data_IF_119077765073
#
_entry.id   IF_119077765073
#
_cell.length_a   1.000
_cell.length_b   1.000
_cell.length_c   1.000
_cell.angle_alpha   90.00
_cell.angle_beta   90.00
_cell.angle_gamma   90.00
#
_symmetry.space_group_name_H-M   'P 1'
#
loop_
_entity.id
_entity.type
_entity.pdbx_description
1 polymer ?
#
# COMPACT_ATOMS: atom_id res chain seq x y z
N UNK A 1 22.55 11.35 7.50
CA UNK A 1 20.92 12.22 7.00
C UNK A 1 21.28 13.58 7.55
N UNK A 2 20.52 14.42 6.42
CA UNK A 2 19.98 15.60 6.93
C UNK A 2 18.46 16.19 5.97
N UNK A 3 18.03 15.57 6.11
CA UNK A 3 16.63 14.94 4.76
C UNK A 3 15.57 14.43 5.56
N UNK A 4 14.25 14.61 5.41
CA UNK A 4 13.32 13.56 5.12
C UNK A 4 13.36 12.33 4.19
N UNK A 5 12.84 11.34 4.82
CA UNK A 5 12.64 10.51 3.77
C UNK A 5 12.26 10.80 2.30
N UNK A 6 12.15 9.74 0.95
CA UNK A 6 11.53 9.69 -0.20
C UNK A 6 10.37 9.59 0.56
N UNK A 7 9.58 9.99 -0.81
CA UNK A 7 8.14 9.44 -0.55
C UNK A 7 7.58 8.57 -1.88
N UNK A 8 6.91 7.46 -2.09
CA UNK A 8 6.79 6.52 -2.78
C UNK A 8 5.25 6.37 -2.99
N UNK A 9 4.15 6.62 -3.45
CA UNK A 9 2.73 6.58 -4.31
C UNK A 9 2.71 5.13 -3.69
N UNK A 10 1.63 4.68 -3.73
CA UNK A 10 1.31 3.55 -3.58
C UNK A 10 0.95 2.74 -4.94
N UNK A 11 1.03 1.02 -4.78
CA UNK A 11 0.32 0.76 -6.31
C UNK A 11 -1.02 0.78 -6.20
N UNK A 12 -1.94 0.99 -5.28
CA UNK A 12 -3.50 1.04 -5.17
C UNK A 12 -3.78 2.83 -5.60
N UNK A 13 -4.72 2.91 -6.23
CA UNK A 13 -5.38 4.32 -6.50
C UNK A 13 -5.83 5.17 -5.12
N UNK A 14 -6.56 3.83 -4.62
CA UNK A 14 -7.40 4.32 -3.09
C UNK A 14 -6.85 3.05 -2.20
N UNK A 15 -6.74 3.47 -0.85
CA UNK A 15 -6.31 2.58 0.47
C UNK A 15 -7.75 2.93 1.27
N UNK A 16 -8.59 2.97 0.85
CA UNK A 16 -10.19 3.35 1.70
C UNK A 16 -10.64 2.17 1.56
N UNK A 17 -11.64 2.19 2.46
CA UNK A 17 -12.02 0.72 2.64
C UNK A 17 -13.71 0.43 2.00
N UNK A 18 -13.90 -0.53 1.66
CA UNK A 18 -14.89 -0.64 0.87
C UNK A 18 -16.07 -1.23 1.85
N UNK A 19 -16.00 -0.76 3.24
CA UNK A 19 -16.95 -1.27 4.17
C UNK A 19 -18.53 -0.11 4.21
N UNK A 20 -19.67 -1.07 3.56
CA UNK A 20 -20.53 0.26 4.37
C UNK A 20 -21.57 0.24 5.21
N UNK A 21 -20.97 1.36 5.72
CA UNK A 21 -22.00 1.09 7.58
C UNK A 21 -23.31 1.38 7.32
N UNK A 22 -23.97 2.05 6.19
CA UNK A 22 -25.30 1.47 5.97
C UNK A 22 -25.58 0.84 6.23
N UNK A 23 -25.22 -0.49 5.39
CA UNK A 23 -25.29 -1.97 5.38
C UNK A 23 -25.01 -2.11 6.28
N UNK A 24 -24.17 -1.53 7.61
CA UNK A 24 -24.42 -2.90 8.60
C UNK A 24 -25.62 -2.52 9.33
N UNK A 25 -26.09 -1.31 9.59
CA UNK A 25 -27.20 -0.60 10.27
C UNK A 25 -28.57 -1.34 10.07
N UNK A 26 -28.43 -1.71 8.83
CA UNK A 26 -29.25 -2.44 8.25
C UNK A 26 -29.47 -3.80 8.29
N UNK A 27 -28.67 -4.66 8.70
CA UNK A 27 -27.72 -5.79 9.31
C UNK A 27 -28.47 -6.09 10.56
N UNK A 28 -28.32 -5.06 11.56
CA UNK A 28 -28.58 -4.89 12.86
C UNK A 28 -30.04 -4.77 12.98
N UNK A 29 -30.52 -3.50 12.06
CA UNK A 29 -31.60 -3.66 12.06
C UNK A 29 -32.91 -4.90 11.50
N UNK A 30 -32.57 -5.36 10.75
CA UNK A 30 -33.63 -6.72 10.18
C UNK A 30 -32.85 -7.99 11.14
N UNK A 31 -31.95 -8.09 11.72
CA UNK A 31 -31.71 -8.95 12.88
C UNK A 31 -32.88 -8.74 13.91
N UNK A 32 -32.98 -7.69 14.64
CA UNK A 32 -33.87 -6.84 15.59
C UNK A 32 -35.45 -7.40 15.31
N UNK A 33 -35.13 -7.04 14.27
CA UNK A 33 -36.85 -7.44 13.43
C UNK A 33 -37.02 -8.99 12.99
N UNK A 34 -35.90 -9.80 13.14
CA UNK A 34 -36.18 -11.38 12.93
C UNK A 34 -36.07 -11.65 11.44
N UNK A 35 -35.85 -10.72 10.92
CA UNK A 35 -35.79 -11.10 9.77
C UNK A 35 -33.81 -11.30 8.90
N UNK A 36 -33.91 -12.43 9.82
CA UNK A 36 -32.41 -13.20 9.56
C UNK A 36 -31.83 -13.11 8.47
N UNK A 37 -32.00 -13.64 7.60
CA UNK A 37 -31.41 -13.86 6.16
C UNK A 37 -31.11 -12.40 5.48
N UNK A 38 -32.27 -11.25 5.61
CA UNK A 38 -31.78 -10.16 5.39
C UNK A 38 -30.82 -9.32 5.92
N UNK A 39 -30.66 -9.61 7.39
CA UNK A 39 -29.57 -9.10 7.94
C UNK A 39 -28.46 -9.91 7.58
N UNK A 40 -28.93 -11.51 7.34
CA UNK A 40 -27.26 -11.74 6.56
C UNK A 40 -26.63 -11.37 5.32
N UNK A 41 -27.65 -11.18 4.32
CA UNK A 41 -27.23 -10.20 3.28
C UNK A 41 -26.94 -8.89 3.36
N UNK A 42 -27.51 -7.99 4.14
CA UNK A 42 -27.00 -6.80 4.82
C UNK A 42 -25.24 -6.66 5.22
N UNK A 43 -25.06 -8.09 6.00
CA UNK A 43 -23.67 -7.94 6.41
C UNK A 43 -22.90 -8.34 5.21
N UNK A 44 -23.28 -9.38 4.28
CA UNK A 44 -22.34 -9.40 3.26
C UNK A 44 -22.29 -7.95 2.51
N UNK A 45 -23.49 -7.33 2.36
CA UNK A 45 -23.36 -6.04 1.65
C UNK A 45 -22.40 -4.94 2.71
N UNK A 46 -22.41 -5.37 3.29
CA UNK A 46 -21.57 -4.50 4.35
C UNK A 46 -20.08 -4.51 3.87
N UNK A 47 -19.66 -5.43 4.13
CA UNK A 47 -18.67 -6.27 3.01
C UNK A 47 -17.95 -6.23 1.76
N UNK A 48 -18.87 -6.04 1.24
CA UNK A 48 -18.80 -5.83 0.19
C UNK A 48 -19.85 -6.21 -1.18
N UNK A 49 -20.76 -5.03 -1.37
CA UNK A 49 -22.51 -5.32 -1.93
C UNK A 49 -21.86 -6.16 -3.30
N UNK A 50 -21.14 -6.80 -3.64
CA UNK A 50 -20.62 -7.24 -5.05
C UNK A 50 -20.90 -8.82 -4.59
N UNK A 51 -20.11 -9.33 -3.78
CA UNK A 51 -19.98 -10.66 -2.91
C UNK A 51 -21.35 -11.63 -3.36
N UNK A 52 -21.93 -11.17 -2.93
CA UNK A 52 -23.81 -11.49 -2.82
C UNK A 52 -23.64 -12.57 -4.46
N UNK A 53 -23.63 -11.52 -5.88
CA UNK A 53 -23.92 -11.39 -6.79
C UNK A 53 -22.81 -12.36 -7.17
N UNK A 54 -21.32 -11.89 -7.18
CA UNK A 54 -20.31 -12.74 -7.54
C UNK A 54 -20.08 -14.32 -7.08
N UNK A 55 -20.35 -14.43 -5.69
CA UNK A 55 -20.26 -15.82 -5.24
C UNK A 55 -21.27 -16.50 -4.28
N UNK A 56 -22.60 -15.90 -4.96
CA UNK A 56 -24.09 -16.79 -4.36
C UNK A 56 -24.19 -17.75 -5.12
N UNK A 57 -24.74 -18.33 -4.68
CA UNK A 57 -25.64 -19.50 -5.64
C UNK A 57 -27.21 -18.58 -6.05
N UNK A 58 -27.54 -19.02 -7.00
CA UNK A 58 -28.85 -18.42 -7.78
C UNK A 58 -30.10 -18.33 -6.38
N UNK A 59 -30.14 -19.39 -5.44
CA UNK A 59 -30.77 -19.64 -4.54
C UNK A 59 -30.79 -18.34 -3.20
N UNK A 60 -29.43 -18.01 -3.50
CA UNK A 60 -28.98 -17.32 -2.21
C UNK A 60 -28.71 -17.47 -0.85
N UNK A 61 -28.64 -18.74 -1.19
CA UNK A 61 -28.52 -19.80 0.66
C UNK A 61 -26.96 -19.99 0.85
N UNK A 62 -26.14 -20.34 -0.25
CA UNK A 62 -25.16 -20.91 -0.19
C UNK A 62 -23.82 -19.62 -0.91
N UNK A 63 -22.42 -19.49 -0.43
CA UNK A 63 -22.00 -19.01 -1.10
C UNK A 63 -20.50 -19.56 -0.82
N UNK A 64 -19.53 -19.17 -1.43
CA UNK A 64 -18.03 -19.65 -1.54
C UNK A 64 -17.06 -17.94 -2.25
N UNK A 65 -16.58 -17.93 -0.93
CA UNK A 65 -15.92 -16.67 -0.92
C UNK A 65 -14.38 -16.86 -1.06
N UNK A 66 -13.78 -16.35 -2.16
CA UNK A 66 -12.21 -16.18 -1.81
C UNK A 66 -11.86 -15.42 -0.54
N UNK A 67 -10.89 -15.73 0.46
CA UNK A 67 -10.19 -15.00 0.38
C UNK A 67 -8.67 -15.22 1.00
N UNK A 68 -7.94 -14.65 0.31
CA UNK A 68 -6.16 -14.99 0.37
C UNK A 68 -6.49 -16.72 -0.56
N UNK A 69 -5.79 -17.30 0.23
CA UNK A 69 -5.38 -18.55 0.09
C UNK A 69 -6.12 -19.70 0.77
N UNK A 70 -7.85 -19.18 1.12
CA UNK A 70 -8.80 -19.84 1.54
C UNK A 70 -10.06 -19.82 0.40
N UNK A 71 -11.09 -20.44 0.44
CA UNK A 71 -12.28 -20.29 0.30
C UNK A 71 -12.92 -20.44 1.78
N UNK A 72 -13.86 -19.09 1.71
CA UNK A 72 -15.14 -19.41 2.94
C UNK A 72 -16.49 -19.77 2.40
N UNK A 73 -16.78 -20.78 2.88
CA UNK A 73 -18.11 -21.66 2.09
C UNK A 73 -18.98 -20.92 3.62
N UNK A 74 -20.11 -20.29 2.94
CA UNK A 74 -21.41 -20.06 3.86
C UNK A 74 -22.31 -20.56 3.11
N UNK A 75 -23.16 -21.62 3.96
CA UNK A 75 -24.24 -22.18 4.00
C UNK A 75 -25.72 -21.62 4.89
N UNK A 76 -27.18 -21.06 4.69
CA UNK A 76 -28.08 -20.87 5.16
C UNK A 76 -28.90 -21.83 4.64
N UNK A 77 -29.84 -22.86 5.53
CA UNK A 77 -30.86 -23.34 5.84
C UNK A 77 -32.05 -22.59 6.31
N UNK A 78 -33.47 -23.39 6.58
CA UNK A 78 -34.62 -23.08 8.00
C UNK A 78 -33.53 -22.87 8.56
N UNK A 79 -32.76 -24.31 9.33
CA UNK A 79 -32.67 -24.58 10.25
C UNK A 79 -31.62 -23.50 11.37
N UNK A 80 -30.32 -23.46 10.08
CA UNK A 80 -29.48 -23.50 10.75
C UNK A 80 -28.14 -22.48 9.74
N UNK A 81 -26.91 -21.59 10.68
CA UNK A 81 -25.94 -21.22 9.58
C UNK A 81 -24.75 -21.79 9.40
N UNK A 82 -24.21 -22.14 8.44
CA UNK A 82 -22.60 -23.27 8.33
C UNK A 82 -21.82 -22.81 7.91
N UNK A 83 -20.62 -22.40 8.23
CA UNK A 83 -19.43 -21.80 7.64
C UNK A 83 -18.43 -22.58 7.66
N UNK A 84 -17.75 -22.65 6.78
CA UNK A 84 -16.46 -24.31 6.44
C UNK A 84 -15.35 -23.12 5.62
N UNK A 85 -13.83 -23.01 5.94
CA UNK A 85 -12.72 -23.09 5.41
C UNK A 85 -11.90 -24.11 5.54
N UNK A 86 -12.08 -25.38 4.46
CA UNK A 86 -10.50 -26.07 4.34
C UNK A 86 -9.75 -25.12 3.87
N UNK A 87 -8.20 -25.28 4.90
CA UNK A 87 -7.01 -24.37 4.49
C UNK A 87 -5.88 -25.68 4.22
N UNK A 88 -5.06 -26.47 4.54
CA UNK A 88 -4.16 -27.65 4.72
C UNK A 88 -4.84 -28.76 5.13
N UNK A 89 -4.05 -29.53 4.09
CA UNK A 89 -4.24 -31.14 4.22
C UNK A 89 -2.58 -31.48 4.79
N UNK A 90 -2.62 -32.48 5.85
CA UNK A 90 -1.62 -32.22 6.94
C UNK A 90 -0.27 -33.67 6.19
N UNK A 91 0.86 -32.96 6.16
CA UNK A 91 2.27 -33.42 5.52
C UNK A 91 2.18 -34.96 6.13
N UNK A 92 2.96 -36.01 5.70
CA UNK A 92 3.69 -37.06 6.37
C UNK A 92 4.39 -36.62 7.21
N UNK A 93 5.25 -36.00 7.03
CA UNK A 93 6.90 -35.84 8.56
C UNK A 93 6.08 -34.31 8.50
N UNK A 94 6.52 -33.85 9.87
CA UNK A 94 5.78 -32.43 10.30
C UNK A 94 4.51 -32.93 10.96
N UNK A 95 3.82 -33.68 10.83
CA UNK A 95 2.30 -33.75 11.43
C UNK A 95 1.98 -33.64 12.93
N UNK A 96 2.74 -34.05 13.44
CA UNK A 96 2.88 -34.23 14.93
C UNK A 96 3.02 -32.41 15.48
N UNK A 97 4.46 -31.83 15.01
CA UNK A 97 4.25 -30.28 15.56
C UNK A 97 3.07 -29.63 14.95
N UNK A 98 2.68 -29.53 13.74
CA UNK A 98 1.63 -28.65 13.19
C UNK A 98 0.53 -29.35 13.59
N UNK A 99 -0.11 -30.33 14.65
CA UNK A 99 -1.47 -30.89 15.02
C UNK A 99 -1.44 -29.65 16.60
N UNK A 100 0.26 -30.19 17.11
CA UNK A 100 0.30 -29.47 18.05
C UNK A 100 -0.18 -27.39 18.29
N UNK A 101 0.55 -26.90 16.78
CA UNK A 101 0.16 -25.56 16.86
C UNK A 101 -1.31 -25.69 16.57
N UNK A 102 -1.86 -26.10 15.91
CA UNK A 102 -3.59 -25.98 15.49
C UNK A 102 -3.99 -26.29 16.93
N UNK A 103 -3.90 -27.01 18.17
CA UNK A 103 -4.25 -27.72 19.06
C UNK A 103 -4.11 -25.76 20.05
N UNK A 104 -3.17 -25.39 20.01
CA UNK A 104 -2.28 -24.33 20.42
C UNK A 104 -3.36 -23.08 19.29
N UNK A 105 -3.78 -22.93 18.11
CA UNK A 105 -4.38 -22.32 17.63
C UNK A 105 -5.79 -21.64 18.72
N UNK A 106 -6.99 -22.98 18.46
CA UNK A 106 -8.24 -23.19 18.80
C UNK A 106 -8.30 -22.89 20.48
N UNK A 107 -6.99 -22.94 21.20
CA UNK A 107 -7.40 -21.91 22.60
C UNK A 107 -6.35 -20.74 22.92
N UNK A 108 -5.76 -20.03 21.55
CA UNK A 108 -5.72 -18.75 21.89
C UNK A 108 -5.53 -17.84 20.49
N UNK A 109 -5.89 -18.17 19.70
CA UNK A 109 -6.49 -17.65 18.04
C UNK A 109 -7.54 -17.58 17.89
N UNK A 110 -8.39 -18.51 18.36
CA UNK A 110 -9.71 -18.88 18.22
C UNK A 110 -10.97 -18.79 19.06
N UNK A 111 -11.86 -18.48 19.36
CA UNK A 111 -13.16 -18.01 20.14
C UNK A 111 -14.29 -18.83 19.70
N UNK A 112 -14.80 -18.57 19.02
CA UNK A 112 -15.96 -19.05 18.05
C UNK A 112 -16.19 -20.14 16.92
N UNK A 113 -15.27 -20.00 16.18
CA UNK A 113 -15.00 -20.73 15.41
C UNK A 113 -13.97 -22.13 15.69
N UNK A 114 -14.03 -23.36 15.11
CA UNK A 114 -12.89 -24.10 15.60
C UNK A 114 -12.55 -24.90 14.22
N UNK A 115 -10.77 -25.33 15.14
CA UNK A 115 -9.98 -26.58 13.62
C UNK A 115 -10.73 -27.59 13.66
N UNK A 116 -11.16 -27.99 12.95
CA UNK A 116 -11.39 -29.65 12.97
C UNK A 116 -9.92 -30.26 11.64
N UNK A 117 -10.09 -31.21 12.40
CA UNK A 117 -9.21 -32.64 11.58
C UNK A 117 -10.56 -33.55 10.63
N UNK A 118 -10.12 -33.78 9.76
CA UNK A 118 -11.56 -34.32 8.88
C UNK A 118 -10.69 -35.25 7.54
N UNK A 119 -10.60 -36.69 7.32
CA UNK A 119 -9.74 -36.80 6.41
C UNK A 119 -8.66 -36.35 6.02
N UNK A 120 -8.04 -36.09 7.10
CA UNK A 120 -6.20 -35.71 7.23
C UNK A 120 -6.36 -34.16 6.60
N UNK A 121 -7.70 -33.31 6.33
CA UNK A 121 -7.24 -32.16 6.35
C UNK A 121 -7.85 -31.40 7.42
N UNK A 122 -7.36 -30.00 7.40
CA UNK A 122 -7.51 -29.23 8.31
C UNK A 122 -8.60 -28.14 8.15
N UNK A 123 -10.05 -27.73 8.76
CA UNK A 123 -10.76 -26.73 8.26
C UNK A 123 -11.07 -26.32 9.48
N UNK A 124 -11.47 -24.64 9.51
CA UNK A 124 -11.77 -24.26 10.21
C UNK A 124 -13.81 -24.55 10.05
N UNK A 125 -14.42 -24.26 10.87
CA UNK A 125 -15.84 -24.78 11.30
C UNK A 125 -17.07 -23.87 12.31
N UNK A 126 -17.74 -22.94 11.91
CA UNK A 126 -18.57 -22.70 12.98
C UNK A 126 -20.12 -22.94 12.02
N UNK A 127 -20.97 -23.22 13.31
CA UNK A 127 -22.37 -23.54 12.70
C UNK A 127 -22.97 -22.68 14.21
N UNK A 128 -24.17 -22.32 13.83
CA UNK A 128 -25.53 -21.81 14.70
C UNK A 128 -26.78 -21.47 14.00
N UNK A 129 -27.94 -22.11 14.93
CA UNK A 129 -29.18 -21.87 14.59
C UNK A 129 -29.64 -20.57 13.75
N UNK A 130 -30.12 -19.97 12.89
CA UNK A 130 -30.51 -18.82 12.22
C UNK A 130 -31.10 -17.95 13.10
N UNK A 131 -31.61 -17.90 13.99
CA UNK A 131 -32.06 -16.97 14.69
C UNK A 131 -30.73 -16.40 16.37
N UNK A 132 -29.59 -16.92 15.80
CA UNK A 132 -28.38 -16.64 17.02
C UNK A 132 -27.63 -15.60 15.59
N UNK A 133 -27.74 -15.40 14.34
CA UNK A 133 -27.04 -14.84 13.62
C UNK A 133 -26.50 -13.62 13.19
N UNK A 134 -26.71 -12.73 14.81
CA UNK A 134 -26.15 -11.64 14.86
C UNK A 134 -25.37 -11.05 13.96
N UNK A 135 -25.71 -9.68 13.73
CA UNK A 135 -24.24 -9.02 12.85
C UNK A 135 -22.66 -9.00 13.50
N UNK A 136 -22.58 -8.54 14.61
CA UNK A 136 -21.54 -8.12 14.84
C UNK A 136 -20.52 -9.78 14.84
N UNK A 137 -21.58 -10.63 15.46
CA UNK A 137 -20.24 -12.30 15.97
C UNK A 137 -20.56 -12.83 15.00
N UNK A 138 -21.22 -13.02 13.47
CA UNK A 138 -21.01 -13.44 12.41
C UNK A 138 -19.82 -12.19 12.20
N UNK A 139 -19.47 -11.06 11.51
CA UNK A 139 -18.97 -10.74 11.15
C UNK A 139 -17.28 -10.94 12.03
N UNK A 140 -17.39 -10.99 13.06
CA UNK A 140 -16.41 -11.58 14.00
C UNK A 140 -15.63 -12.81 13.40
N UNK A 141 -16.94 -13.95 13.16
CA UNK A 141 -16.69 -15.19 13.21
C UNK A 141 -15.64 -15.34 11.83
N UNK A 142 -16.13 -14.46 11.17
CA UNK A 142 -15.90 -14.15 9.94
C UNK A 142 -14.31 -14.04 9.35
N UNK A 143 -14.05 -12.82 10.42
CA UNK A 143 -12.44 -11.83 10.76
C UNK A 143 -11.65 -12.94 11.09
N UNK A 144 -11.93 -13.97 12.09
CA UNK A 144 -11.24 -14.79 12.93
C UNK A 144 -10.53 -15.89 12.07
N UNK A 145 -11.75 -16.52 11.03
CA UNK A 145 -11.26 -17.97 10.03
C UNK A 145 -10.42 -17.20 9.07
N UNK A 146 -10.90 -15.72 8.37
CA UNK A 146 -10.31 -14.80 7.63
C UNK A 146 -8.36 -14.83 7.81
N UNK A 147 -8.30 -13.95 9.02
CA UNK A 147 -7.12 -13.66 9.38
C UNK A 147 -6.44 -14.82 9.60
N UNK A 148 -6.89 -15.86 10.33
CA UNK A 148 -6.21 -16.97 10.91
C UNK A 148 -5.96 -18.01 9.65
N UNK A 149 -6.69 -17.93 9.05
CA UNK A 149 -6.81 -19.25 8.40
C UNK A 149 -5.23 -18.79 6.62
N UNK A 150 -5.82 -17.07 6.51
CA UNK A 150 -4.94 -16.42 5.25
C UNK A 150 -3.65 -16.37 6.29
N UNK A 151 -2.84 -16.88 7.04
CA UNK A 151 -1.93 -16.24 7.80
C UNK A 151 -0.88 -18.14 7.64
N UNK A 152 -2.18 -18.72 8.40
CA UNK A 152 -1.44 -19.96 9.27
C UNK A 152 -0.99 -21.35 7.77
N UNK A 153 -1.65 -20.77 6.73
CA UNK A 153 -1.26 -21.95 5.39
C UNK A 153 -0.64 -21.62 5.24
N UNK A 154 -0.09 -20.24 4.63
CA UNK A 154 1.82 -19.95 4.30
C UNK A 154 2.48 -20.29 5.26
N UNK A 155 2.23 -20.34 6.81
CA UNK A 155 3.05 -20.61 7.63
C UNK A 155 3.18 -22.41 7.76
N UNK A 156 2.47 -22.90 7.62
CA UNK A 156 2.20 -24.36 8.28
C UNK A 156 2.46 -25.68 6.95
N UNK A 157 2.47 -24.43 5.20
CA UNK A 157 3.08 -25.09 4.19
C UNK A 157 4.76 -24.78 4.54
N UNK A 158 5.30 -23.48 4.64
CA UNK A 158 6.68 -23.11 4.84
C UNK A 158 7.09 -23.99 6.18
N UNK A 159 6.82 -24.04 7.16
CA UNK A 159 7.28 -24.61 8.19
C UNK A 159 7.25 -26.30 8.66
N UNK A 160 6.05 -26.66 8.17
CA UNK A 160 5.98 -28.23 8.42
C UNK A 160 5.77 -28.83 6.60
N UNK A 161 5.55 -28.48 5.45
CA UNK A 161 5.74 -29.09 4.70
C UNK A 161 3.95 -29.45 4.13
N UNK A 162 2.58 -28.77 4.20
CA UNK A 162 1.62 -28.90 4.57
C UNK A 162 1.46 -28.28 3.54
N UNK A 163 -0.29 -29.53 2.84
CA UNK A 163 -0.16 -28.89 1.09
C UNK A 163 -1.43 -27.82 1.14
N UNK A 164 -1.35 -27.23 0.31
CA UNK A 164 -2.69 -25.73 0.91
C UNK A 164 -3.64 -26.88 0.14
N UNK A 165 -5.01 -26.70 0.45
CA UNK A 165 -6.18 -27.09 -0.45
C UNK A 165 -6.94 -26.56 -1.55
N UNK A 166 -6.74 -25.00 -1.54
CA UNK A 166 -6.94 -24.18 -2.72
C UNK A 166 -5.79 -23.57 -2.75
N UNK A 167 -5.45 -23.00 -4.20
CA UNK A 167 -4.32 -22.31 -5.11
C UNK A 167 -5.17 -20.79 -5.06
N UNK A 168 -4.48 -19.72 -4.50
CA UNK A 168 -5.26 -18.40 -4.65
C UNK A 168 -5.31 -18.08 -6.05
N UNK A 169 -6.65 -17.74 -6.34
CA UNK A 169 -5.82 -17.48 -7.71
C UNK A 169 -5.84 -15.75 -7.54
N UNK A 170 -4.50 -15.47 -7.84
CA UNK A 170 -3.55 -14.15 -8.08
C UNK A 170 -3.48 -13.68 -9.15
N UNK A 171 -3.03 -12.16 -9.22
CA UNK A 171 -2.90 -11.71 -10.64
C UNK A 171 -1.84 -11.23 -9.93
N UNK A 172 -0.60 -11.04 -10.81
CA UNK A 172 1.08 -10.96 -10.73
C UNK A 172 0.90 -9.08 -10.92
N UNK A 173 1.92 -8.66 -10.04
CA UNK A 173 1.65 -7.00 -10.42
C UNK A 173 2.53 -7.20 -12.10
N UNK A 174 1.95 -5.75 -12.52
CA UNK A 174 2.64 -6.03 -13.93
C UNK A 174 4.04 -5.76 -14.15
N UNK A 175 4.70 -5.76 -15.11
CA UNK A 175 6.32 -5.67 -15.54
C UNK A 175 6.90 -4.03 -14.55
N UNK A 176 5.68 -3.08 -15.21
CA UNK A 176 6.42 -1.39 -14.80
C UNK A 176 6.40 -1.51 -13.39
N UNK A 177 5.26 -1.98 -12.51
CA UNK A 177 4.87 -1.54 -11.42
C UNK A 177 5.71 -2.77 -10.75
N UNK A 178 6.18 -3.49 -10.89
CA UNK A 178 7.22 -4.24 -10.06
C UNK A 178 8.57 -4.02 -9.98
N UNK A 179 9.47 -3.39 -11.16
CA UNK A 179 10.23 -2.66 -11.29
C UNK A 179 10.11 -1.09 -10.54
N UNK A 180 8.67 -0.53 -10.61
CA UNK A 180 8.89 1.00 -9.50
C UNK A 180 8.90 0.35 -8.21
N UNK A 181 7.88 -0.59 -7.94
CA UNK A 181 8.23 -0.84 -6.56
C UNK A 181 9.85 -1.76 -5.92
N UNK A 182 10.00 -2.66 -6.78
CA UNK A 182 12.02 -2.92 -6.77
C UNK A 182 12.67 -2.01 -6.35
N UNK A 183 13.26 -0.85 -7.27
CA UNK A 183 13.26 0.71 -6.94
C UNK A 183 13.15 1.33 -5.73
N UNK A 184 11.81 1.01 -5.56
CA UNK A 184 11.19 2.57 -4.28
C UNK A 184 12.16 1.50 -2.84
N UNK A 185 11.90 0.23 -3.09
CA UNK A 185 12.41 -0.58 -1.82
C UNK A 185 13.73 -0.35 -1.65
N UNK A 186 14.64 -0.50 -2.69
CA UNK A 186 16.50 -0.11 -2.87
C UNK A 186 16.83 0.99 -2.10
N UNK A 187 15.98 2.16 -2.36
CA UNK A 187 16.19 3.30 -2.27
C UNK A 187 15.52 3.31 -0.69
N UNK A 188 14.48 3.12 -0.42
CA UNK A 188 13.60 3.26 1.18
C UNK A 188 14.63 2.41 2.14
N UNK A 189 15.30 0.87 1.99
CA UNK A 189 16.28 -0.07 2.54
C UNK A 189 17.85 1.13 2.75
N UNK A 190 18.09 1.70 2.04
CA UNK A 190 19.08 2.02 1.60
C UNK A 190 19.11 3.41 2.29
N UNK A 191 18.33 4.28 2.29
CA UNK A 191 17.54 5.66 3.04
C UNK A 191 18.21 5.23 4.71
N UNK A 192 17.16 4.33 5.25
CA UNK A 192 16.96 3.55 6.19
C UNK A 192 18.91 3.32 6.74
N UNK A 193 19.22 2.37 6.22
CA UNK A 193 20.68 1.91 6.37
C UNK A 193 21.57 3.63 6.67
N UNK A 194 21.80 4.20 5.78
CA UNK A 194 22.37 5.36 5.88
C UNK A 194 22.22 6.21 7.12
N UNK A 195 20.63 5.95 7.47
CA UNK A 195 20.23 6.91 8.71
C UNK A 195 20.32 6.09 10.09
N UNK A 196 20.40 4.59 10.12
CA UNK A 196 21.45 3.95 11.31
C UNK A 196 22.16 4.16 11.31
N UNK A 197 23.19 3.96 10.51
CA UNK A 197 24.51 4.61 10.42
C UNK A 197 24.87 5.74 10.58
N UNK A 198 24.10 6.57 11.00
CA UNK A 198 24.00 8.12 11.20
C UNK A 198 23.78 8.15 12.85
N UNK A 199 23.00 7.63 13.12
CA UNK A 199 22.33 7.51 14.37
C UNK A 199 23.10 6.65 15.64
N UNK A 200 23.81 5.69 15.16
CA UNK A 200 24.38 4.94 15.71
C UNK A 200 25.06 4.73 16.57
N UNK A 201 26.28 5.55 15.92
CA UNK A 201 27.56 6.38 16.86
C UNK A 201 27.05 7.21 18.04
N UNK A 202 26.26 7.86 18.00
CA UNK A 202 25.66 8.61 19.16
C UNK A 202 24.50 7.65 19.99
N UNK A 203 24.19 6.51 20.20
CA UNK A 203 23.14 5.84 20.26
C UNK A 203 21.91 6.57 20.76
N UNK A 204 21.38 6.94 19.60
CA UNK A 204 20.27 7.25 19.68
C UNK A 204 18.98 6.50 19.06
N UNK A 205 19.03 5.36 19.89
CA UNK A 205 18.07 4.12 19.30
C UNK A 205 16.54 4.50 19.15
N UNK A 206 16.20 5.50 19.64
CA UNK A 206 15.05 5.89 19.67
C UNK A 206 14.50 6.17 18.38
N UNK A 207 15.61 7.23 17.71
CA UNK A 207 15.62 7.73 16.23
C UNK A 207 15.93 6.29 15.08
N UNK A 208 16.85 5.66 14.97
CA UNK A 208 16.84 4.10 14.52
C UNK A 208 15.55 3.39 14.76
N UNK A 209 15.00 3.13 15.44
CA UNK A 209 13.49 2.35 15.62
C UNK A 209 12.66 3.04 14.92
N UNK A 210 12.39 4.60 14.87
CA UNK A 210 11.63 5.18 14.21
C UNK A 210 11.81 5.18 12.88
N UNK A 211 13.04 4.90 12.14
CA UNK A 211 13.21 5.20 10.94
C UNK A 211 13.57 3.76 10.39
N UNK A 212 13.60 2.77 10.78
CA UNK A 212 13.32 1.15 10.65
C UNK A 212 11.68 0.95 10.94
N UNK A 213 10.81 1.40 11.60
CA UNK A 213 9.58 0.52 11.49
C UNK A 213 8.97 1.67 10.57
N UNK A 214 9.12 3.31 10.18
CA UNK A 214 8.69 4.05 9.54
C UNK A 214 8.64 3.00 7.71
N UNK A 215 10.22 2.64 7.81
CA UNK A 215 10.41 2.10 6.68
C UNK A 215 9.93 1.07 6.20
N UNK A 216 9.41 -0.19 7.35
CA UNK A 216 8.78 -0.89 6.91
C UNK A 216 7.04 -1.06 6.58
N UNK A 217 6.88 0.05 7.74
CA UNK A 217 5.07 0.50 7.43
C UNK A 217 5.37 1.59 6.17
N UNK A 218 6.32 2.03 5.75
CA UNK A 218 6.34 2.50 4.77
C UNK A 218 6.78 1.35 2.97
N UNK A 219 7.09 0.44 3.49
CA UNK A 219 7.02 -0.81 2.50
C UNK A 219 5.74 -1.52 2.24
N UNK A 220 5.27 -1.47 3.39
CA UNK A 220 3.76 -2.30 3.40
C UNK A 220 2.76 -1.46 2.55
N UNK A 221 2.93 -0.03 2.37
CA UNK A 221 2.05 1.15 2.32
C UNK A 221 1.93 1.02 0.63
N UNK A 222 3.53 1.17 0.17
CA UNK A 222 3.70 0.70 -1.23
C UNK A 222 3.46 -0.11 -2.05
N UNK A 223 4.11 -1.52 -1.71
CA UNK A 223 4.41 -2.52 -2.17
C UNK A 223 2.87 -3.40 -2.14
N UNK A 224 2.20 -3.35 -1.14
CA UNK A 224 1.18 -4.44 -0.88
C UNK A 224 1.49 -5.58 -0.99
N UNK A 225 2.18 -6.16 -0.01
CA UNK A 225 3.02 -8.14 -0.20
C UNK A 225 1.86 -8.13 0.18
N UNK A 226 2.31 -9.84 -0.33
CA UNK A 226 1.03 -10.49 0.11
C UNK A 226 2.11 -12.48 0.45
N UNK A 227 1.27 -13.01 0.70
CA UNK A 227 1.99 -14.47 1.10
C UNK A 227 3.04 -14.27 2.42
N UNK A 228 4.42 -14.82 2.21
CA UNK A 228 5.02 -15.06 3.72
C UNK A 228 5.79 -13.44 3.70
N UNK A 229 5.63 -12.98 2.73
CA UNK A 229 6.82 -11.10 3.03
C UNK A 229 6.00 -10.76 3.58
N UNK A 230 4.71 -10.81 3.56
CA UNK A 230 3.54 -10.58 4.21
C UNK A 230 3.72 -10.45 6.05
N UNK A 231 3.83 -12.03 5.98
CA UNK A 231 3.87 -12.26 6.89
C UNK A 231 4.94 -12.01 7.96
N UNK A 232 6.17 -11.95 7.22
CA UNK A 232 7.56 -11.07 7.54
C UNK A 232 8.04 -10.45 8.24
N UNK A 233 6.94 -9.27 7.25
CA UNK A 233 7.06 -7.93 7.54
C UNK A 233 6.14 -7.38 8.66
N UNK A 234 4.63 -7.75 8.79
CA UNK A 234 3.92 -7.85 9.71
C UNK A 234 4.58 -8.61 11.28
N UNK A 235 5.32 -9.35 11.02
CA UNK A 235 6.37 -9.68 12.74
C UNK A 235 7.17 -9.15 12.93
N UNK A 236 8.41 -8.62 11.71
CA UNK A 236 9.00 -7.43 11.32
C UNK A 236 8.64 -6.39 12.53
N UNK A 237 7.68 -5.67 12.23
CA UNK A 237 7.14 -4.51 12.77
C UNK A 237 6.44 -5.01 14.16
N UNK A 238 5.45 -6.03 14.39
CA UNK A 238 5.60 -6.43 16.10
C UNK A 238 7.01 -6.30 16.74
N UNK A 239 7.85 -6.74 16.35
CA UNK A 239 8.98 -7.20 17.50
C UNK A 239 9.72 -6.02 17.43
N UNK A 240 9.38 -4.94 17.01
CA UNK A 240 9.94 -3.72 16.86
C UNK A 240 8.83 -2.93 18.41
N UNK A 241 8.17 -3.38 19.03
CA UNK A 241 7.46 -3.02 19.69
C UNK A 241 7.62 -3.50 21.01
N UNK A 242 8.63 -5.13 21.19
CA UNK A 242 9.17 -5.88 22.28
C UNK A 242 8.90 -4.58 23.65
N UNK A 243 8.13 -4.90 24.37
CA UNK A 243 8.72 -3.98 25.54
C UNK A 243 10.04 -5.06 26.60
N UNK A 244 9.89 -6.22 27.10
CA UNK A 244 10.76 -7.07 27.43
C UNK A 244 12.36 -7.78 26.40
N UNK A 245 11.95 -7.04 25.37
CA UNK A 245 13.68 -7.21 25.04
C UNK A 245 14.16 -5.41 25.12
N UNK A 246 15.75 -5.10 25.31
CA UNK A 246 16.33 -3.84 24.93
C UNK A 246 16.23 -3.57 23.72
N UNK A 247 16.00 -1.52 23.86
CA UNK A 247 15.67 -0.94 22.57
C UNK A 247 17.44 -1.13 21.66
N UNK A 248 18.32 -1.40 22.10
CA UNK A 248 19.66 -1.81 21.18
C UNK A 248 19.81 -2.91 20.31
N UNK A 249 18.84 -4.19 20.95
CA UNK A 249 18.41 -5.60 20.62
C UNK A 249 17.53 -5.33 19.64
N UNK A 250 16.49 -4.48 19.27
CA UNK A 250 15.19 -3.90 18.79
C UNK A 250 15.69 -3.90 17.55
N UNK A 251 16.62 -2.71 17.48
CA UNK A 251 16.98 -1.90 16.75
C UNK A 251 18.31 -2.97 15.85
N UNK A 252 18.42 -3.06 16.56
CA UNK A 252 19.52 -4.47 15.74
C UNK A 252 19.07 -5.64 14.91
N UNK A 253 17.89 -6.03 15.29
CA UNK A 253 16.90 -7.14 14.38
C UNK A 253 16.50 -6.79 13.30
N UNK A 254 15.17 -5.34 13.39
CA UNK A 254 15.00 -4.53 13.12
C UNK A 254 15.69 -4.08 11.46
N UNK A 255 16.95 -3.76 11.59
CA UNK A 255 18.12 -3.59 10.84
C UNK A 255 18.61 -4.56 10.31
N UNK A 256 18.45 -5.97 10.58
CA UNK A 256 18.44 -7.17 10.16
C UNK A 256 17.77 -7.36 9.09
N UNK A 257 16.85 -7.17 9.09
CA UNK A 257 14.96 -7.51 8.72
C UNK A 257 15.32 -6.12 7.14
N UNK A 258 16.10 -5.44 7.29
CA UNK A 258 16.44 -4.16 6.45
C UNK A 258 17.18 -4.32 5.25
N UNK A 259 18.00 -5.13 6.12
CA UNK A 259 19.79 -5.41 5.29
C UNK A 259 19.09 -6.95 4.35
N UNK A 260 17.75 -7.64 5.05
CA UNK A 260 17.25 -8.77 4.19
C UNK A 260 16.66 -8.23 2.78
N UNK A 261 15.80 -7.21 3.50
CA UNK A 261 15.03 -6.61 2.37
C UNK A 261 15.92 -5.87 1.13
N UNK A 262 16.89 -5.58 1.36
CA UNK A 262 18.42 -4.93 0.92
C UNK A 262 18.45 -5.58 -0.13
N UNK A 263 18.58 -6.93 0.34
CA UNK A 263 19.31 -8.03 -0.83
C UNK A 263 18.39 -9.01 -1.88
N UNK A 264 17.45 -8.52 -1.43
CA UNK A 264 15.83 -9.61 -2.72
C UNK A 264 16.51 -9.20 -3.63
N UNK A 265 16.28 -10.05 -4.46
CA UNK A 265 16.51 -9.73 -5.88
C UNK A 265 15.00 -9.42 -6.37
N UNK A 266 14.92 -8.82 -7.47
CA UNK A 266 13.28 -8.19 -8.37
C UNK A 266 12.38 -9.62 -8.31
N UNK A 267 13.30 -11.04 -8.54
CA UNK A 267 12.47 -12.31 -9.12
C UNK A 267 11.84 -12.43 -7.38
N UNK A 268 12.98 -12.64 -6.36
CA UNK A 268 12.24 -13.03 -5.19
C UNK A 268 10.85 -12.08 -4.58
N UNK A 269 11.18 -10.75 -4.95
CA UNK A 269 10.19 -10.10 -4.55
C UNK A 269 8.69 -10.09 -5.24
N UNK A 270 8.98 -10.41 -6.28
CA UNK A 270 8.02 -10.43 -7.36
C UNK A 270 6.78 -12.23 -6.69
N UNK A 271 7.35 -12.56 -6.05
CA UNK A 271 6.82 -14.00 -5.83
C UNK A 271 5.65 -13.45 -5.11
N UNK A 272 6.00 -12.57 -4.17
CA UNK A 272 5.04 -12.22 -3.09
C UNK A 272 4.26 -10.65 -3.38
N UNK A 273 4.28 -10.61 -4.35
CA UNK A 273 3.53 -8.60 -5.35
C UNK A 273 2.57 -9.47 -6.08
N UNK A 274 1.59 -9.72 -5.77
CA UNK A 274 0.25 -9.95 -6.33
C UNK A 274 -1.00 -9.49 -5.93
N UNK A 275 -2.17 -8.78 -6.50
CA UNK A 275 -3.45 -8.76 -6.39
C UNK A 275 -4.05 -9.96 -5.99
N UNK A 276 -4.72 -10.47 -5.11
CA UNK A 276 -5.72 -11.24 -4.36
C UNK A 276 -7.24 -11.01 -4.50
N UNK A 277 -8.50 -11.88 -3.96
CA UNK A 277 -9.59 -11.58 -3.60
C UNK A 277 -9.57 -11.47 -2.43
N UNK A 278 -9.99 -10.73 -1.48
CA UNK A 278 -10.11 -10.47 -0.20
C UNK A 278 -11.33 -10.86 0.42
N UNK A 279 -12.00 -11.25 1.18
CA UNK A 279 -13.58 -11.32 1.65
C UNK A 279 -13.43 -10.72 2.95
N UNK A 280 -12.71 -10.70 3.89
CA UNK A 280 -12.56 -9.59 4.99
C UNK A 280 -11.07 -8.73 5.20
N UNK A 281 -11.23 -7.30 5.22
CA UNK A 281 -10.01 -6.51 5.04
C UNK A 281 -9.29 -7.04 6.60
N UNK A 282 -7.69 -6.62 5.70
CA UNK A 282 -6.77 -7.20 7.41
C UNK A 282 -6.93 -5.77 8.06
N UNK A 283 -7.12 -4.66 7.91
CA UNK A 283 -6.72 -3.03 8.28
C UNK A 283 -8.28 -2.71 8.57
N UNK A 284 -8.23 -2.08 9.72
CA UNK A 284 -10.05 -1.25 10.17
C UNK A 284 -9.61 -0.27 9.00
N UNK A 285 -11.50 0.06 8.88
CA UNK A 285 -11.89 1.31 8.31
C UNK A 285 -11.44 2.49 9.33
N UNK A 286 -10.49 3.28 8.87
CA UNK A 286 -10.55 4.80 9.79
C UNK A 286 -11.92 5.53 10.05
N UNK A 287 -11.55 6.24 10.74
CA UNK A 287 -12.52 6.91 11.37
C UNK A 287 -11.87 8.38 12.06
N UNK A 288 -11.56 9.55 11.68
CA UNK A 288 -11.22 10.44 11.87
C UNK A 288 -11.28 11.01 13.17
N UNK A 289 -12.02 10.82 14.36
CA UNK A 289 -11.87 10.99 15.59
C UNK A 289 -11.23 9.73 15.97
N UNK A 290 -11.13 8.58 15.64
CA UNK A 290 -10.13 7.33 16.53
C UNK A 290 -8.63 8.13 15.71
N UNK A 291 -8.40 8.73 14.87
CA UNK A 291 -7.22 8.78 13.89
C UNK A 291 -6.35 10.23 14.87
N UNK A 292 -7.21 11.14 15.15
CA UNK A 292 -7.46 12.21 16.43
C UNK A 292 -6.74 12.14 17.62
N UNK A 293 -7.29 10.68 18.49
CA UNK A 293 -7.36 10.28 19.78
C UNK A 293 -5.82 9.89 19.62
N UNK A 294 -5.46 8.55 18.68
CA UNK A 294 -4.35 8.30 18.56
C UNK A 294 -3.20 9.30 18.06
N UNK A 295 -3.53 10.31 17.34
CA UNK A 295 -1.81 11.42 17.31
C UNK A 295 -2.44 12.62 18.37
N UNK A 296 -2.89 12.77 19.57
CA UNK A 296 -3.22 13.57 20.60
C UNK A 296 -1.73 13.65 21.36
N UNK A 297 -1.37 12.71 21.89
CA UNK A 297 -0.20 12.86 22.86
C UNK A 297 1.15 12.96 21.62
N UNK A 298 1.61 12.56 20.02
CA UNK A 298 2.18 12.69 19.54
C UNK A 298 2.18 13.79 19.12
N UNK A 299 1.07 14.49 19.20
CA UNK A 299 1.04 16.41 18.50
C UNK A 299 1.55 17.09 19.07
N UNK A 300 1.43 17.22 20.35
CA UNK A 300 1.66 17.87 21.62
C UNK A 300 3.13 17.67 21.36
N UNK A 301 3.64 16.62 21.58
CA UNK A 301 5.19 16.64 21.62
C UNK A 301 5.61 16.86 19.90
N UNK A 302 5.36 17.02 19.44
CA UNK A 302 5.62 17.16 17.83
C UNK A 302 5.34 18.56 17.98
N UNK A 303 4.25 19.45 18.48
CA UNK A 303 4.41 20.87 18.76
C UNK A 303 5.51 21.75 19.57
N UNK A 304 5.65 21.11 20.48
CA UNK A 304 7.13 21.00 21.61
C UNK A 304 8.39 21.77 20.44
N UNK A 305 8.30 20.08 19.30
CA UNK A 305 9.86 20.02 18.99
C UNK A 305 9.67 21.20 17.50
N UNK A 306 8.38 21.35 16.94
CA UNK A 306 8.61 22.50 16.06
C UNK A 306 9.22 24.38 17.01
N UNK A 307 8.67 24.60 17.82
CA UNK A 307 8.48 25.79 18.93
C UNK A 307 10.08 25.80 18.70
N UNK A 308 10.21 24.81 19.13
CA UNK A 308 12.20 24.73 19.81
C UNK A 308 13.03 24.45 18.58
N UNK A 309 12.52 24.28 17.75
CA UNK A 309 13.75 24.60 15.82
C UNK A 309 14.24 23.21 15.85
N UNK A 310 13.44 22.07 16.67
CA UNK A 310 14.00 20.55 16.51
C UNK A 310 13.45 19.98 15.07
N UNK A 311 13.47 20.43 13.95
CA UNK A 311 12.76 19.47 12.88
C UNK A 311 13.00 18.46 12.64
N UNK A 312 14.53 17.78 13.10
CA UNK A 312 15.03 16.65 13.01
C UNK A 312 14.09 15.86 13.59
N UNK A 313 13.50 15.58 15.05
CA UNK A 313 12.94 15.35 16.08
C UNK A 313 11.13 15.29 15.03
N UNK A 314 10.95 16.24 15.32
CA UNK A 314 9.29 16.79 14.39
C UNK A 314 9.32 15.98 13.20
N UNK A 315 10.06 16.00 12.20
CA UNK A 315 9.77 15.22 10.84
C UNK A 315 10.18 13.56 11.43
N UNK A 316 11.25 12.96 11.98
CA UNK A 316 11.32 11.67 12.36
C UNK A 316 9.69 11.35 12.68
N UNK A 317 9.12 11.85 13.68
CA UNK A 317 8.08 11.67 14.44
C UNK A 317 6.71 11.46 13.64
N UNK A 318 7.11 12.90 12.69
CA UNK A 318 5.52 13.25 11.49
C UNK A 318 5.57 12.03 10.26
N UNK A 319 6.69 11.23 9.97
CA UNK A 319 6.51 10.39 9.16
C UNK A 319 6.37 9.31 9.43
N UNK A 320 6.70 8.61 10.87
CA UNK A 320 6.52 7.50 12.05
C UNK A 320 5.06 7.37 11.82
N UNK A 321 4.13 8.89 12.56
CA UNK A 321 2.84 8.63 13.17
C UNK A 321 2.23 8.39 11.41
N UNK A 322 2.63 8.97 10.11
CA UNK A 322 1.74 8.90 8.96
C UNK A 322 1.44 7.88 8.76
N UNK A 323 2.59 6.51 8.73
CA UNK A 323 3.11 5.57 8.02
C UNK A 323 2.32 4.55 8.72
N UNK A 324 2.17 4.67 10.03
CA UNK A 324 1.60 3.97 11.11
C UNK A 324 0.15 3.94 11.20
N UNK A 325 -0.12 5.24 10.89
CA UNK A 325 -1.93 5.02 10.69
C UNK A 325 -2.24 4.52 8.73
N UNK A 326 -1.48 4.80 8.50
CA UNK A 326 -1.32 3.52 6.83
C UNK A 326 -1.58 2.26 7.29
N UNK A 327 -0.74 1.92 8.27
CA UNK A 327 -1.00 0.45 8.24
C UNK A 327 -2.02 0.13 8.98
N UNK A 328 -2.12 0.43 9.92
CA UNK A 328 -3.18 -0.22 10.94
C UNK A 328 -5.02 0.06 9.88
N UNK A 329 -4.95 1.43 9.23
CA UNK A 329 -6.13 1.60 8.83
C UNK A 329 -6.04 1.45 7.35
N UNK A 330 -7.36 1.32 6.58
CA UNK A 330 -8.06 1.19 5.38
C UNK A 330 -8.63 3.25 5.55
N UNK A 331 -7.65 3.89 4.70
CA UNK A 331 -7.67 5.17 5.36
C UNK A 331 -8.68 5.93 4.05
N UNK A 332 -9.61 6.55 4.90
CA UNK A 332 -10.49 7.60 4.10
C UNK A 332 -9.71 8.33 3.00
N UNK A 333 -10.61 8.90 1.83
CA UNK A 333 -9.87 9.52 1.32
C UNK A 333 -9.43 11.07 1.37
N UNK A 334 -10.56 11.87 2.20
CA UNK A 334 -10.01 12.90 2.40
C UNK A 334 -8.64 13.69 3.75
N UNK A 335 -8.43 12.31 4.32
CA UNK A 335 -7.56 12.20 4.86
C UNK A 335 -6.11 11.55 4.54
N UNK A 336 -6.34 10.91 3.25
CA UNK A 336 -5.11 10.53 2.14
C UNK A 336 -5.08 11.61 1.61
N UNK A 337 -5.67 12.44 0.94
CA UNK A 337 -5.45 13.55 0.48
C UNK A 337 -4.31 14.45 1.09
N UNK A 338 -4.67 15.09 2.58
CA UNK A 338 -3.92 15.91 3.35
C UNK A 338 -2.43 15.19 3.35
N UNK A 339 -2.37 14.16 3.62
CA UNK A 339 -1.53 13.19 3.54
C UNK A 339 -0.22 13.23 2.51
N UNK A 340 -0.64 12.54 1.91
CA UNK A 340 0.06 12.30 0.40
C UNK A 340 0.31 13.67 -0.03
N UNK A 341 -0.26 14.70 -0.16
CA UNK A 341 0.17 16.44 -0.46
C UNK A 341 1.07 16.89 0.40
N UNK A 342 1.35 16.30 1.45
CA UNK A 342 2.39 16.21 2.67
C UNK A 342 3.59 15.68 2.47
N UNK A 343 3.29 14.38 2.31
CA UNK A 343 4.52 13.44 2.02
C UNK A 343 5.49 13.54 0.90
N UNK A 344 4.67 14.12 -0.51
CA UNK A 344 5.14 14.12 -1.70
C UNK A 344 6.11 15.71 -1.87
N UNK A 345 5.42 16.33 -1.22
CA UNK A 345 6.36 17.98 -1.18
C UNK A 345 7.36 18.14 0.07
N UNK A 346 7.13 17.35 1.24
CA UNK A 346 8.42 17.21 2.18
C UNK A 346 9.63 16.26 1.16
N UNK A 347 9.03 15.37 0.44
CA UNK A 347 9.58 14.03 -0.01
C UNK A 347 11.33 14.38 0.10
N UNK A 348 12.44 14.47 0.57
CA UNK A 348 14.03 14.38 0.50
C UNK A 348 14.29 15.73 0.82
N UNK A 349 13.82 16.67 0.99
CA UNK A 349 14.16 17.70 1.34
C UNK A 349 14.62 17.97 2.61
N UNK A 350 15.38 19.04 3.25
CA UNK A 350 15.81 19.23 4.57
C UNK A 350 14.97 19.24 5.59
N UNK A 351 15.00 19.31 6.87
CA UNK A 351 14.15 18.63 7.83
C UNK A 351 13.57 19.94 8.14
N UNK A 352 14.41 21.31 8.24
CA UNK A 352 13.83 22.19 8.18
C UNK A 352 12.80 22.53 7.12
N UNK A 353 13.13 22.43 6.32
CA UNK A 353 11.78 22.63 5.14
C UNK A 353 10.75 21.64 4.86
N UNK A 354 11.14 20.08 5.75
CA UNK A 354 9.77 19.24 5.47
C UNK A 354 9.06 19.76 6.78
N UNK A 355 9.99 19.62 7.88
CA UNK A 355 9.17 19.62 9.42
C UNK A 355 7.95 20.17 9.18
N UNK A 356 7.86 21.70 8.63
CA UNK A 356 6.82 22.85 8.71
C UNK A 356 5.61 22.11 8.02
N UNK A 357 5.82 21.39 6.42
CA UNK A 357 5.26 21.20 5.49
C UNK A 357 4.30 19.78 6.35
N UNK A 358 5.11 19.15 6.87
CA UNK A 358 4.18 17.83 7.43
C UNK A 358 3.64 18.07 8.47
N UNK A 359 3.87 19.16 9.09
CA UNK A 359 3.38 19.88 10.54
C UNK A 359 2.20 20.08 10.42
N UNK A 360 1.77 20.77 8.99
CA UNK A 360 0.35 21.66 8.57
C UNK A 360 -0.53 20.84 8.30
N UNK A 361 -0.11 18.91 7.85
CA UNK A 361 -0.95 18.28 7.68
C UNK A 361 -0.97 17.62 9.01
N UNK A 362 -0.17 17.41 9.73
CA UNK A 362 -1.16 16.92 10.84
C UNK A 362 -1.72 17.76 11.77
N UNK A 363 -1.22 19.13 11.85
CA UNK A 363 -2.77 19.88 12.66
C UNK A 363 -3.99 20.16 11.35
N UNK A 364 -3.95 19.97 10.18
CA UNK A 364 -5.45 20.20 9.85
C UNK A 364 -6.24 18.91 10.10
N UNK A 365 -5.55 17.12 10.51
CA UNK A 365 -5.63 15.86 10.59
C UNK A 365 -6.47 16.53 12.02
N UNK A 366 -6.05 17.58 13.22
CA UNK A 366 -6.41 17.47 14.41
C UNK A 366 -7.12 18.27 14.42
N UNK A 367 -7.32 19.42 13.53
CA UNK A 367 -8.40 20.36 13.25
C UNK A 367 -9.79 20.25 12.54
N UNK A 368 -9.64 18.75 12.22
CA UNK A 368 -10.61 18.79 11.14
C UNK A 368 -10.79 19.81 9.95
N UNK A 369 -9.45 20.20 9.22
CA UNK A 369 -9.29 21.13 8.54
C UNK A 369 -9.06 20.21 7.40
N UNK A 370 -9.54 19.33 7.11
CA UNK A 370 -9.69 18.34 5.49
C UNK A 370 -9.89 19.25 4.26
N UNK A 371 -10.63 20.21 4.61
CA UNK A 371 -11.06 20.89 2.75
C UNK A 371 -9.97 21.97 2.66
N UNK A 372 -9.10 21.47 2.57
CA UNK A 372 -8.11 23.05 2.10
C UNK A 372 -8.57 22.70 0.47
N UNK A 373 -9.82 23.53 0.28
CA UNK A 373 -9.54 24.88 -1.22
C UNK A 373 -8.18 24.78 -1.38
N UNK A 374 -8.05 24.10 -3.08
CA UNK A 374 -6.80 24.78 -3.06
C UNK A 374 -5.86 26.07 -2.92
N UNK A 375 -5.17 26.40 -1.54
CA UNK A 375 -4.58 27.30 -1.62
C UNK A 375 -3.47 27.62 -2.58
N UNK A 376 -3.69 28.13 -3.41
CA UNK A 376 -2.94 28.95 -5.00
C UNK A 376 -1.57 29.39 -3.98
N UNK A 377 -1.01 28.08 -4.12
CA UNK A 377 0.25 28.74 -3.25
C UNK A 377 0.39 30.26 -3.97
N UNK A 378 0.46 30.81 -3.56
CA UNK A 378 1.51 32.26 -3.95
C UNK A 378 3.18 31.95 -3.87
N UNK A 379 3.25 32.00 -5.02
CA UNK A 379 4.09 31.55 -5.57
C UNK A 379 4.36 31.07 -7.61
N UNK A 380 3.43 32.00 -8.02
CA UNK A 380 3.24 32.19 -9.27
C UNK A 380 4.04 33.36 -9.44
N UNK A 381 5.11 32.66 -10.56
CA UNK A 381 5.72 33.13 -11.30
C UNK A 381 4.18 34.49 -12.42
N UNK A 382 4.63 35.50 -12.25
CA UNK A 382 3.42 36.27 -13.15
C UNK A 382 3.47 35.67 -14.60
N UNK A 383 2.64 35.01 -14.96
CA UNK A 383 2.63 34.19 -16.10
C UNK A 383 2.44 35.64 -17.53
N UNK A 384 1.30 36.86 -17.04
CA UNK A 384 1.59 38.32 -17.97
C UNK A 384 3.21 38.29 -17.90
N UNK A 385 4.15 38.54 -16.98
CA UNK A 385 5.58 38.81 -17.34
C UNK A 385 6.33 37.86 -18.31
N UNK A 386 5.68 36.35 -17.70
CA UNK A 386 6.63 35.32 -18.64
C UNK A 386 6.07 35.28 -19.88
N UNK A 387 4.85 35.66 -20.50
CA UNK A 387 4.41 35.58 -21.20
C UNK A 387 4.97 36.95 -22.39
N UNK A 388 4.85 38.09 -22.14
CA UNK A 388 5.74 39.30 -22.48
C UNK A 388 7.09 38.84 -22.65
N UNK A 389 7.72 37.89 -22.33
CA UNK A 389 9.01 38.23 -22.30
C UNK A 389 9.38 36.90 -23.43
N UNK A 390 8.50 35.83 -23.24
CA UNK A 390 8.24 34.65 -24.29
C UNK A 390 7.80 35.71 -25.92
N UNK A 391 6.73 36.52 -25.43
CA UNK A 391 6.53 37.06 -26.93
C UNK A 391 7.92 38.24 -27.87
N UNK A 392 8.18 38.94 -26.55
CA UNK A 392 9.56 39.72 -27.01
C UNK A 392 10.42 38.66 -27.62
N UNK A 393 10.67 37.80 -26.69
CA UNK A 393 12.25 36.53 -27.32
C UNK A 393 11.54 36.12 -28.58
N UNK A 394 10.09 35.80 -28.99
CA UNK A 394 9.94 35.16 -30.06
C UNK A 394 9.68 36.57 -31.29
N UNK A 395 9.35 37.68 -31.07
CA UNK A 395 9.71 39.09 -31.79
C UNK A 395 11.00 39.04 -32.52
N UNK A 396 12.08 39.02 -31.05
CA UNK A 396 13.11 39.07 -31.80
C UNK A 396 13.70 37.49 -32.52
N UNK A 397 13.58 36.50 -32.33
CA UNK A 397 13.46 35.34 -33.40
C UNK A 397 13.10 35.61 -34.33
N UNK A 398 12.21 36.15 -34.97
CA UNK A 398 10.84 36.37 -36.10
C UNK A 398 12.45 37.36 -36.60
N UNK A 399 12.76 38.36 -35.90
CA UNK A 399 13.56 39.40 -36.92
C UNK A 399 14.69 38.93 -37.09
N UNK A 400 15.63 38.31 -36.37
CA UNK A 400 16.70 37.24 -36.54
C UNK A 400 16.52 36.23 -37.06
N UNK A 401 15.09 35.72 -37.89
CA UNK A 401 15.43 34.67 -38.94
C UNK A 401 14.99 35.24 -40.31
N UNK A 402 14.17 37.03 -40.16
CA UNK A 402 14.55 37.14 -41.53
C UNK A 402 16.00 38.05 -41.95
N UNK A 403 16.57 38.19 -40.82
CA UNK A 403 17.50 38.31 -41.12
C UNK A 403 18.84 37.28 -42.31
N UNK A 404 18.37 35.91 -41.78
CA UNK A 404 18.63 34.62 -42.20
C UNK A 404 18.86 34.01 -43.75
N UNK A 405 17.59 34.76 -44.39
CA UNK A 405 17.09 34.26 -45.48
C UNK A 405 17.44 34.98 -46.94
N UNK A 406 19.27 35.04 -46.98
CA UNK A 406 20.46 35.18 -47.75
C UNK A 406 21.41 33.96 -48.13
N UNK A 407 20.96 33.38 -47.92
CA UNK A 407 21.79 32.09 -47.81
C UNK A 407 21.41 30.74 -49.17
N UNK A 408 21.94 30.47 -50.13
CA UNK A 408 21.39 29.14 -50.62
C UNK A 408 22.09 27.76 -50.34
N UNK A 409 22.29 27.35 -48.80
CA UNK A 409 22.00 26.21 -48.11
C UNK A 409 20.88 26.12 -48.26
N UNK A 410 19.71 27.15 -47.49
CA UNK A 410 18.46 26.47 -47.10
C UNK A 410 17.98 25.67 -47.71
N UNK A 411 18.07 25.61 -49.66
CA UNK A 411 16.81 25.15 -50.14
C UNK A 411 17.48 23.70 -50.57
N UNK A 412 18.64 23.64 -50.38
CA UNK A 412 19.47 22.47 -50.86
C UNK A 412 19.12 21.11 -49.19
N UNK A 413 18.94 21.87 -48.23
CA UNK A 413 18.93 21.38 -47.30
C UNK A 413 17.53 20.74 -46.87
N UNK A 414 16.16 21.71 -47.10
CA UNK A 414 14.91 21.33 -47.49
C UNK A 414 14.54 20.41 -48.21
N UNK A 415 15.76 20.24 -49.61
CA UNK A 415 14.64 19.44 -50.15
C UNK A 415 15.51 18.12 -50.40
N UNK A 416 16.52 17.37 -49.54
CA UNK A 416 17.27 16.79 -48.80
C UNK A 416 16.13 16.00 -47.81
N UNK A 417 15.85 17.06 -46.75
CA UNK A 417 14.73 17.01 -45.47
C UNK A 417 13.88 16.15 -46.11
N UNK A 418 13.23 16.35 -47.07
CA UNK A 418 12.17 16.49 -47.88
C UNK A 418 12.20 14.62 -48.20
N UNK A 419 13.22 14.54 -49.41
CA UNK A 419 13.85 13.09 -49.16
C UNK A 419 13.56 12.07 -48.55
N UNK A 420 14.17 12.46 -47.25
CA UNK A 420 14.49 11.32 -46.35
C UNK A 420 12.99 11.61 -45.33
N UNK A 421 12.10 12.65 -45.48
CA UNK A 421 10.72 12.21 -45.35
C UNK A 421 9.64 11.67 -46.34
N UNK A 422 10.13 10.90 -47.47
CA UNK A 422 9.76 10.11 -48.41
C UNK A 422 10.46 8.69 -47.86
N UNK A 423 11.28 8.55 -47.64
CA UNK A 423 12.47 7.53 -47.20
C UNK A 423 11.32 6.61 -46.03
N UNK A 424 10.96 7.42 -45.21
CA UNK A 424 10.51 7.18 -43.83
C UNK A 424 9.03 6.83 -43.92
N UNK A 425 8.46 7.50 -44.81
CA UNK A 425 6.84 7.44 -44.88
C UNK A 425 6.45 6.23 -46.17
N UNK A 426 7.56 6.23 -46.62
CA UNK A 426 8.10 4.10 -47.42
C UNK A 426 8.18 2.99 -47.01
N UNK A 427 8.65 3.25 -45.61
CA UNK A 427 9.41 2.62 -44.90
C UNK A 427 11.14 1.97 -45.16
N UNK A 428 11.52 2.85 -45.61
CA UNK A 428 12.91 2.51 -46.31
C UNK A 428 13.85 2.68 -44.96
N UNK A 429 13.49 3.77 -44.34
CA UNK A 429 14.18 3.80 -42.94
C UNK A 429 13.39 4.03 -41.36
N UNK A 430 13.84 3.73 -40.65
CA UNK A 430 13.44 4.06 -39.00
C UNK A 430 13.03 5.44 -38.94
N UNK A 431 12.56 5.45 -38.19
CA UNK A 431 12.40 7.19 -37.33
C UNK A 431 13.47 7.52 -36.84
N UNK A 432 14.43 6.49 -36.06
CA UNK A 432 15.70 6.64 -35.71
C UNK A 432 16.40 6.85 -36.50
N UNK A 433 16.52 6.36 -37.90
CA UNK A 433 17.19 6.48 -39.01
C UNK A 433 17.27 8.31 -39.36
N UNK A 434 15.84 8.40 -39.52
CA UNK A 434 15.81 9.45 -40.32
C UNK A 434 16.52 10.66 -39.19
N UNK A 435 16.04 10.85 -38.17
CA UNK A 435 16.56 11.69 -36.75
C UNK A 435 17.33 11.49 -36.99
N UNK A 436 19.00 10.41 -36.81
CA UNK A 436 20.04 10.32 -36.72
C UNK A 436 20.59 11.59 -37.93
N UNK A 437 19.78 11.03 -39.43
CA UNK A 437 20.62 11.89 -40.74
C UNK A 437 19.80 12.73 -40.74
N UNK A 438 18.75 13.29 -40.43
CA UNK A 438 18.35 15.01 -40.49
C UNK A 438 18.94 15.79 -39.73
N UNK A 439 19.62 15.38 -38.34
CA UNK A 439 21.04 15.92 -37.58
C UNK A 439 22.60 16.01 -38.40
N UNK A 440 22.20 14.90 -38.86
CA UNK A 440 23.38 15.30 -39.47
C UNK A 440 23.71 15.86 -40.57
N UNK A 441 22.74 16.05 -41.49
CA UNK A 441 22.58 17.04 -42.66
C UNK A 441 22.67 18.27 -42.37
N UNK A 442 21.63 19.02 -40.81
CA UNK A 442 21.60 20.34 -40.33
C UNK A 442 23.30 20.31 -39.93
N UNK A 443 23.71 19.66 -39.38
CA UNK A 443 25.54 20.02 -39.16
C UNK A 443 26.27 20.14 -40.49
N UNK A 444 25.79 19.23 -41.25
CA UNK A 444 26.56 19.93 -42.60
C UNK A 444 26.56 20.83 -43.43
N UNK A 445 25.38 21.39 -43.30
CA UNK A 445 24.71 22.47 -43.87
C UNK A 445 24.76 24.07 -43.04
N UNK A 446 24.60 23.95 -42.12
CA UNK A 446 24.76 25.12 -40.97
C UNK A 446 25.90 24.64 -39.54
N UNK A 447 26.69 24.01 -39.47
CA UNK A 447 27.81 23.48 -38.62
C UNK A 447 28.78 24.45 -39.11
N UNK A 448 29.53 25.25 -38.29
CA UNK A 448 31.02 25.96 -38.15
C UNK A 448 31.32 24.56 -37.27
#
# INVERSE_FOLDING_TARGET
MKQALTFTPPILSSTESKLNVEAFDASVEAFENHEYLKSFYALLDYINGDFRTKYGNVQGNEFHIPHGSIIVNIKLDEEKLSITAPFVALPEKGRIPLLRQVAGLNFNAMDLATIYLRDNRLSFEYSCPIQLINPYKIYYILQEICCTGDKYDDEFETKFGAQRIYEPKTTPYDTASLENIYQAVQISCKECLDAVKYFEPSRKYGYIWNIIDTTLMKFMYFAQPQGQLLNDMQKAIREMDREDIPLPEITAQGKAVIEKLQKMTQEELAEDLYFVETFIPNKRRSNLQNIQENFEDSYKKISGYMESGDYMTACVMMLYKFYEMYYYNNLQEDVNQVVVKALQKSSAQPWDEAAPILYKAMEAIMEDELDEEEEEEEGTVDMNEYMKNVQAMQQQMMQNMQQMMQGNGMQNYLQQVQVLQQQLASGQISAEEYTAKVQQLAAQNFGN
#
